data_IF_588204745076
#
_entry.id   IF_588204745076
#
_cell.length_a   1.000
_cell.length_b   1.000
_cell.length_c   1.000
_cell.angle_alpha   90.00
_cell.angle_beta   90.00
_cell.angle_gamma   90.00
#
_symmetry.space_group_name_H-M   'P 1'
#
loop_
_entity.id
_entity.type
_entity.pdbx_description
1 polymer ?
#
# COMPACT_ATOMS: atom_id res chain seq x y z
N UNK A 1 14.91 6.65 15.17
CA UNK A 1 15.97 7.97 15.00
C UNK A 1 16.68 7.50 13.54
N UNK A 2 17.52 6.57 13.06
CA UNK A 2 17.90 7.16 11.81
C UNK A 2 17.05 7.55 10.59
N UNK A 3 15.68 7.01 10.65
CA UNK A 3 14.78 6.78 9.80
C UNK A 3 14.39 8.51 10.03
N UNK A 4 14.53 9.19 11.68
CA UNK A 4 13.87 10.96 11.62
C UNK A 4 15.26 11.38 11.12
N UNK A 5 16.24 11.06 10.69
CA UNK A 5 17.16 12.16 10.03
C UNK A 5 17.01 11.73 8.67
N UNK A 6 16.50 10.61 8.50
CA UNK A 6 16.45 10.68 6.98
C UNK A 6 15.23 11.54 6.32
N UNK A 7 14.08 11.63 6.73
CA UNK A 7 12.90 12.51 6.75
C UNK A 7 13.36 13.31 6.58
N UNK A 8 13.92 14.30 7.56
CA UNK A 8 13.96 15.40 7.95
C UNK A 8 14.88 15.78 7.21
N UNK A 9 15.98 15.13 6.55
CA UNK A 9 16.75 15.36 5.44
C UNK A 9 15.85 15.63 4.08
N UNK A 10 15.32 14.73 4.08
CA UNK A 10 13.90 14.77 2.38
C UNK A 10 13.30 15.85 2.29
N UNK A 11 12.82 16.21 3.87
CA UNK A 11 11.79 17.47 3.60
C UNK A 11 12.46 18.52 4.01
N UNK A 12 13.59 18.74 3.99
CA UNK A 12 14.51 19.95 3.87
C UNK A 12 14.13 21.30 5.22
N UNK A 13 14.02 19.84 6.31
CA UNK A 13 14.39 20.58 7.91
C UNK A 13 15.37 20.65 8.06
N UNK A 14 16.38 21.11 7.66
CA UNK A 14 17.88 20.50 8.21
C UNK A 14 17.98 20.79 9.47
N UNK A 15 17.58 21.39 10.67
CA UNK A 15 17.78 22.38 11.85
C UNK A 15 17.39 20.69 12.81
N UNK A 16 16.15 20.11 12.09
CA UNK A 16 15.56 19.10 13.01
C UNK A 16 16.34 17.77 12.65
N UNK A 17 16.68 17.48 11.30
CA UNK A 17 17.59 16.50 11.15
C UNK A 17 19.02 16.49 11.82
N UNK A 18 19.82 18.07 12.38
CA UNK A 18 20.90 18.44 12.94
C UNK A 18 21.15 17.71 13.97
N UNK A 19 19.55 17.99 15.10
CA UNK A 19 19.45 17.64 16.44
C UNK A 19 19.51 15.75 16.76
N UNK A 20 18.83 15.39 15.74
CA UNK A 20 18.91 14.00 16.10
C UNK A 20 20.13 13.28 15.58
N UNK A 21 21.12 13.92 13.97
CA UNK A 21 22.41 13.36 13.96
C UNK A 21 22.95 13.66 15.56
N UNK A 22 23.04 14.68 16.23
CA UNK A 22 23.97 15.26 17.35
C UNK A 22 23.58 14.22 18.46
N UNK A 23 22.48 13.70 18.76
CA UNK A 23 21.91 12.52 19.70
C UNK A 23 22.66 11.12 19.06
N UNK A 24 22.03 10.36 17.76
CA UNK A 24 22.45 9.20 17.22
C UNK A 24 23.83 9.53 17.07
N UNK A 25 25.00 10.30 17.09
CA UNK A 25 26.71 10.77 17.42
C UNK A 25 27.16 10.26 19.03
N UNK A 26 25.90 10.42 19.21
CA UNK A 26 26.81 10.34 21.21
C UNK A 26 26.55 8.36 21.45
N UNK A 27 25.89 7.67 20.81
CA UNK A 27 25.69 6.49 20.87
C UNK A 27 26.34 5.22 19.63
N UNK A 28 27.26 4.57 20.41
CA UNK A 28 28.78 4.25 19.99
C UNK A 28 28.67 3.50 18.56
N UNK A 29 26.94 2.24 18.66
CA UNK A 29 26.57 2.01 17.29
C UNK A 29 26.29 2.24 16.15
N UNK A 30 26.10 4.05 16.40
CA UNK A 30 25.14 4.45 14.99
C UNK A 30 25.80 6.24 15.12
N UNK A 31 27.14 5.97 15.67
CA UNK A 31 28.22 7.24 15.17
C UNK A 31 28.87 7.49 14.24
N UNK A 32 29.10 6.92 13.14
CA UNK A 32 29.48 6.53 12.14
C UNK A 32 28.58 6.77 10.99
N UNK A 33 27.84 6.25 11.11
CA UNK A 33 26.61 6.23 10.23
C UNK A 33 26.18 7.57 10.51
N UNK A 34 25.33 8.40 11.65
CA UNK A 34 25.23 9.83 11.71
C UNK A 34 26.25 10.78 11.32
N UNK A 35 27.51 10.80 11.39
CA UNK A 35 28.60 11.59 10.70
C UNK A 35 28.20 11.43 9.38
N UNK A 36 27.92 10.51 8.72
CA UNK A 36 28.03 10.68 7.33
C UNK A 36 27.05 11.38 6.91
N UNK A 37 25.91 11.51 7.88
CA UNK A 37 24.71 12.17 7.58
C UNK A 37 25.17 13.63 7.17
N UNK A 38 26.08 14.12 8.35
CA UNK A 38 26.37 15.77 8.27
C UNK A 38 26.59 16.11 6.53
N UNK A 39 26.76 15.42 6.08
CA UNK A 39 27.24 15.93 4.30
C UNK A 39 26.27 16.06 3.26
N UNK A 40 24.79 15.76 4.27
CA UNK A 40 23.91 16.36 3.43
C UNK A 40 22.86 17.38 4.21
N UNK A 41 23.59 18.02 5.16
CA UNK A 41 22.90 19.16 6.01
C UNK A 41 22.74 20.78 5.16
N UNK A 42 22.08 21.05 4.07
CA UNK A 42 21.70 21.80 3.50
C UNK A 42 20.76 21.68 1.64
N UNK A 43 20.64 22.68 1.22
CA UNK A 43 19.83 22.83 0.18
C UNK A 43 20.74 22.17 -1.00
N UNK A 44 21.82 22.46 -0.93
CA UNK A 44 22.86 22.39 -2.38
C UNK A 44 23.60 20.79 -1.79
N UNK A 45 23.94 20.40 -0.65
CA UNK A 45 24.57 19.77 0.17
C UNK A 45 23.33 18.41 -0.44
N UNK A 46 22.28 18.69 -0.16
CA UNK A 46 21.17 17.27 -0.41
C UNK A 46 20.72 17.05 -1.59
N UNK A 47 20.93 18.12 -2.34
CA UNK A 47 20.72 17.75 -4.17
C UNK A 47 21.64 16.83 -4.26
N UNK A 48 22.61 16.62 -4.06
CA UNK A 48 24.09 15.60 -4.55
C UNK A 48 23.38 14.24 -4.01
N UNK A 49 22.72 13.69 -3.25
CA UNK A 49 22.16 12.81 -2.90
C UNK A 49 21.53 12.20 -4.02
N UNK A 50 21.95 11.08 -4.58
CA UNK A 50 20.54 11.21 -5.39
C UNK A 50 19.58 9.65 -4.49
N UNK A 51 19.52 9.54 -3.27
CA UNK A 51 18.61 8.80 -2.40
C UNK A 51 17.61 9.66 -2.11
N UNK A 52 18.47 11.05 -2.08
CA UNK A 52 17.11 11.93 -1.30
C UNK A 52 16.29 12.59 -2.43
N UNK A 53 17.13 12.88 -3.63
CA UNK A 53 16.32 13.54 -4.96
C UNK A 53 15.45 12.48 -5.32
N UNK A 54 15.76 11.15 -5.25
CA UNK A 54 14.55 9.62 -5.34
C UNK A 54 13.48 10.19 -4.57
N UNK A 55 13.49 9.99 -3.29
CA UNK A 55 12.73 10.69 -2.32
C UNK A 55 11.60 11.76 -2.43
N UNK A 56 12.04 12.82 -2.85
CA UNK A 56 11.73 14.17 -3.20
C UNK A 56 10.79 14.11 -3.94
N UNK A 57 10.68 13.16 -5.31
CA UNK A 57 10.18 13.32 -6.32
C UNK A 57 8.67 13.24 -6.12
N UNK A 58 8.84 11.75 -4.77
CA UNK A 58 7.32 11.35 -4.97
C UNK A 58 6.68 12.15 -3.01
N UNK A 59 7.28 13.28 -2.92
CA UNK A 59 6.37 13.95 -2.00
C UNK A 59 5.04 14.50 -2.28
N UNK A 60 4.02 14.61 -1.54
CA UNK A 60 3.05 15.03 -2.02
C UNK A 60 2.95 16.68 -2.71
N UNK A 61 2.64 17.13 -3.51
CA UNK A 61 2.30 18.47 -4.13
C UNK A 61 1.21 18.79 -3.63
N UNK A 62 0.25 18.50 -3.59
CA UNK A 62 -0.98 19.09 -2.79
C UNK A 62 -0.65 19.22 -1.59
N UNK A 63 -1.13 21.05 -1.47
CA UNK A 63 -1.05 21.37 -0.02
C UNK A 63 -2.04 21.13 0.55
N UNK A 64 -1.79 20.60 1.60
CA UNK A 64 -2.97 19.76 2.79
C UNK A 64 -3.53 20.39 3.61
N UNK A 65 -4.31 20.68 4.27
CA UNK A 65 -4.09 20.90 5.23
C UNK A 65 -4.69 20.10 7.04
N UNK A 66 -4.29 19.02 6.01
CA UNK A 66 -4.63 17.85 7.18
C UNK A 66 -2.78 17.19 7.04
N UNK A 67 -2.26 16.88 8.42
CA UNK A 67 -1.12 16.06 8.82
C UNK A 67 -1.33 14.80 8.20
N UNK A 68 -0.76 14.54 7.00
CA UNK A 68 -0.98 13.25 6.69
C UNK A 68 0.29 11.94 7.11
N UNK A 69 1.06 12.63 7.95
CA UNK A 69 1.06 11.58 8.57
C UNK A 69 0.48 11.17 10.38
N UNK A 70 -0.62 11.99 10.45
CA UNK A 70 -2.07 11.33 11.11
C UNK A 70 -3.24 11.11 10.70
N UNK A 71 -3.00 10.87 9.10
CA UNK A 71 -4.43 11.09 8.50
C UNK A 71 -4.26 9.46 7.78
N UNK A 72 -3.94 8.43 8.46
CA UNK A 72 -3.94 7.15 7.32
C UNK A 72 -5.50 6.73 7.28
N UNK A 73 -6.42 6.62 6.13
CA UNK A 73 -5.87 6.27 4.95
C UNK A 73 -5.74 7.66 4.06
N UNK A 74 -6.36 8.85 4.42
CA UNK A 74 -6.46 9.97 3.59
C UNK A 74 -4.84 10.31 2.96
N UNK A 75 -3.76 10.32 3.44
CA UNK A 75 -2.81 10.45 3.31
C UNK A 75 -2.29 9.49 1.91
N UNK A 76 -2.31 8.51 2.17
CA UNK A 76 -2.06 7.39 0.95
C UNK A 76 -2.73 7.53 -0.43
N UNK A 77 -4.45 8.28 -0.39
CA UNK A 77 -4.80 8.42 -1.45
C UNK A 77 -4.36 9.57 -2.09
N UNK A 78 -3.94 10.93 -1.40
CA UNK A 78 -3.17 11.87 -2.00
C UNK A 78 -2.09 11.92 -2.35
N UNK A 79 -1.03 10.64 -2.36
CA UNK A 79 0.10 10.04 -2.23
C UNK A 79 -0.44 9.50 -3.70
N UNK A 80 -1.38 8.45 -3.77
CA UNK A 80 -1.57 7.82 -5.07
C UNK A 80 -2.05 8.79 -6.41
N UNK A 81 -3.00 9.57 -5.90
CA UNK A 81 -3.52 10.56 -6.71
C UNK A 81 -2.55 11.53 -7.65
N UNK A 82 -1.36 11.99 -6.37
CA UNK A 82 -0.58 13.09 -6.90
C UNK A 82 0.65 12.11 -7.97
N UNK A 83 1.30 10.91 -7.13
CA UNK A 83 2.38 10.19 -7.35
C UNK A 83 1.69 8.66 -8.09
N UNK A 84 0.68 8.25 -9.28
CA UNK A 84 0.36 7.38 -9.04
C UNK A 84 1.46 6.37 -9.71
N UNK A 85 2.60 6.44 -10.50
CA UNK A 85 3.28 5.95 -10.75
C UNK A 85 4.33 5.57 -9.72
N UNK A 86 4.04 5.78 -8.19
CA UNK A 86 4.45 5.29 -7.01
C UNK A 86 4.18 4.08 -6.57
N UNK A 87 4.43 2.61 -7.66
CA UNK A 87 3.86 1.64 -7.41
C UNK A 87 3.89 1.04 -5.51
N UNK A 88 5.12 1.52 -4.89
CA UNK A 88 4.81 0.75 -3.74
C UNK A 88 4.20 1.34 -2.63
N UNK A 89 3.51 2.95 -2.76
CA UNK A 89 2.54 3.54 -2.66
C UNK A 89 0.85 3.32 -3.01
N UNK A 90 0.68 2.49 -3.83
CA UNK A 90 -0.03 1.89 -4.86
C UNK A 90 -0.67 0.94 -4.04
N UNK A 91 0.41 -0.10 -4.13
CA UNK A 91 0.64 -1.57 -3.82
C UNK A 91 -0.19 -1.68 -2.05
N UNK A 92 0.86 -0.47 -1.56
CA UNK A 92 0.59 -0.39 0.09
C UNK A 92 -0.79 0.21 0.52
N UNK A 93 -1.39 0.84 -0.21
CA UNK A 93 -2.66 1.23 -0.61
C UNK A 93 -3.55 0.59 -0.88
N UNK A 94 -3.82 -0.30 -1.63
CA UNK A 94 -4.61 -1.06 -2.10
C UNK A 94 -4.75 -2.30 -0.64
N UNK A 95 -3.08 -2.80 -0.26
CA UNK A 95 -3.05 -4.24 0.86
C UNK A 95 -3.93 -2.96 1.68
N UNK A 96 -3.83 -2.24 2.40
CA UNK A 96 -4.79 -1.55 3.17
C UNK A 96 -6.10 -1.20 3.10
N UNK A 97 -6.45 -1.05 1.82
CA UNK A 97 -8.03 -1.04 1.83
C UNK A 97 -8.37 -2.37 1.65
N UNK A 98 -8.07 -3.46 0.93
CA UNK A 98 -8.12 -5.25 1.42
C UNK A 98 -8.24 -5.74 2.45
N UNK A 99 -7.18 -5.18 3.67
CA UNK A 99 -7.39 -5.85 4.75
C UNK A 99 -8.56 -5.10 5.62
N UNK A 100 -8.77 -3.91 5.34
CA UNK A 100 -10.36 -3.43 6.02
C UNK A 100 -10.71 -3.66 5.09
N UNK A 101 -11.30 -4.37 4.71
CA UNK A 101 -12.31 -4.92 3.79
C UNK A 101 -12.84 -4.02 2.74
N UNK A 102 -12.52 -2.89 2.41
CA UNK A 102 -13.19 -2.00 1.59
C UNK A 102 -12.85 -1.73 0.57
N UNK A 103 -13.65 -3.02 -0.32
CA UNK A 103 -13.48 -3.48 -1.75
C UNK A 103 -13.98 -2.04 -2.62
N UNK A 104 -15.57 -1.35 -2.22
CA UNK A 104 -15.47 0.04 -2.44
C UNK A 104 -14.71 0.92 -3.08
N UNK A 105 -13.71 1.44 -2.29
CA UNK A 105 -12.35 2.37 -2.13
C UNK A 105 -11.45 1.57 -3.50
N UNK A 106 -11.25 0.10 -3.15
CA UNK A 106 -10.00 -0.58 -3.85
C UNK A 106 -10.61 -0.82 -5.77
N UNK A 107 -11.75 -0.54 -5.34
CA UNK A 107 -12.80 -0.94 -6.86
C UNK A 107 -12.34 0.38 -7.38
N UNK A 108 -12.53 1.26 -6.99
CA UNK A 108 -12.14 2.73 -7.57
C UNK A 108 -10.46 2.93 -8.36
N UNK A 109 -9.61 2.39 -7.79
CA UNK A 109 -8.35 2.59 -8.11
C UNK A 109 -8.05 1.65 -9.63
N UNK A 110 -8.92 0.45 -9.29
CA UNK A 110 -8.34 -0.74 -10.40
C UNK A 110 -8.57 -0.35 -11.99
N UNK A 111 -9.55 0.69 -12.57
CA UNK A 111 -9.21 1.15 -13.58
C UNK A 111 -7.94 1.53 -14.31
N UNK A 112 -7.32 2.51 -13.23
CA UNK A 112 -6.10 3.17 -13.32
C UNK A 112 -5.14 1.61 -13.45
N UNK A 113 -4.86 1.29 -12.60
CA UNK A 113 -4.05 -0.02 -12.21
C UNK A 113 -4.12 -0.71 -13.66
N UNK A 114 -5.70 -1.01 -14.11
CA UNK A 114 -5.95 -1.73 -15.69
C UNK A 114 -4.81 -0.95 -16.86
N UNK A 115 -4.91 0.29 -16.67
CA UNK A 115 -4.31 1.66 -17.61
C UNK A 115 -2.68 1.11 -17.79
N UNK A 116 -2.07 0.69 -16.32
CA UNK A 116 -0.60 0.57 -16.37
C UNK A 116 -0.02 -0.70 -16.07
N UNK A 117 -0.70 -1.90 -16.04
CA UNK A 117 -0.38 -2.90 -15.74
C UNK A 117 -1.25 -3.81 -16.86
N UNK A 118 -0.69 -5.30 -17.75
CA UNK A 118 -1.26 -6.08 -18.05
C UNK A 118 -1.85 -7.65 -17.52
N UNK A 119 -1.90 -7.57 -16.58
CA UNK A 119 -2.01 -8.55 -15.81
C UNK A 119 -2.26 -7.78 -14.14
N UNK A 120 -2.95 -8.85 -13.54
CA UNK A 120 -3.68 -8.40 -11.85
C UNK A 120 -3.15 -9.68 -11.02
N UNK A 121 -2.76 -9.20 -10.00
CA UNK A 121 -2.10 -10.24 -8.81
C UNK A 121 -2.98 -11.45 -8.34
N UNK A 122 -3.07 -12.50 -8.23
CA UNK A 122 -4.29 -13.03 -7.44
C UNK A 122 -5.15 -12.58 -6.50
N UNK A 123 -4.54 -11.92 -5.46
CA UNK A 123 -5.73 -11.18 -4.79
C UNK A 123 -6.19 -10.25 -5.15
N UNK A 124 -5.78 -9.48 -5.93
CA UNK A 124 -6.75 -8.43 -6.37
C UNK A 124 -7.81 -8.94 -7.49
N UNK A 125 -7.65 -9.96 -7.88
CA UNK A 125 -8.26 -10.78 -9.03
C UNK A 125 -9.43 -11.54 -7.95
N UNK A 126 -9.14 -11.58 -6.77
CA UNK A 126 -10.06 -12.50 -6.13
C UNK A 126 -10.87 -11.46 -5.51
N UNK A 127 -10.34 -9.95 -5.34
CA UNK A 127 -11.34 -9.05 -4.48
C UNK A 127 -11.95 -8.14 -5.55
N UNK A 128 -11.76 -8.43 -6.73
CA UNK A 128 -12.69 -7.71 -8.00
C UNK A 128 -13.56 -8.92 -8.37
N UNK A 129 -13.70 -10.28 -8.30
CA UNK A 129 -14.37 -11.57 -7.84
C UNK A 129 -15.37 -11.18 -7.04
N UNK A 130 -14.96 -10.84 -5.89
CA UNK A 130 -15.79 -10.51 -4.78
C UNK A 130 -16.56 -9.58 -4.73
N UNK A 131 -16.18 -8.60 -5.49
CA UNK A 131 -16.94 -7.04 -5.36
C UNK A 131 -18.10 -7.57 -6.67
N UNK A 132 -18.03 -8.44 -8.13
CA UNK A 132 -18.50 -8.39 -8.57
C UNK A 132 -20.15 -9.46 -8.12
N UNK A 133 -19.39 -10.16 -7.20
CA UNK A 133 -20.16 -11.30 -6.89
C UNK A 133 -21.19 -10.79 -5.71
N UNK A 134 -20.87 -10.05 -5.24
CA UNK A 134 -21.82 -9.16 -3.86
C UNK A 134 -22.74 -8.22 -5.31
N UNK A 135 -22.72 -7.80 -5.92
CA UNK A 135 -23.80 -7.06 -6.77
C UNK A 135 -24.39 -8.27 -7.75
N UNK A 136 -24.12 -9.54 -7.61
CA UNK A 136 -25.03 -10.56 -8.31
C UNK A 136 -24.30 -10.54 -10.12
N UNK A 137 -23.16 -9.92 -10.41
CA UNK A 137 -22.35 -9.10 -11.80
C UNK A 137 -21.54 -10.36 -11.96
N UNK A 138 -20.90 -11.23 -11.45
CA UNK A 138 -19.76 -12.07 -11.46
C UNK A 138 -19.61 -12.33 -12.82
N UNK A 139 -20.25 -12.86 -13.55
CA UNK A 139 -20.11 -13.13 -15.24
C UNK A 139 -19.56 -12.10 -15.68
N UNK A 140 -19.65 -10.78 -15.06
CA UNK A 140 -18.98 -9.46 -15.98
C UNK A 140 -18.13 -8.81 -15.80
N UNK A 141 -17.27 -9.76 -14.79
CA UNK A 141 -16.16 -9.35 -13.82
C UNK A 141 -14.39 -9.74 -14.90
N UNK A 142 -14.86 -10.96 -15.30
CA UNK A 142 -13.86 -11.35 -16.70
C UNK A 142 -13.78 -10.56 -18.00
N UNK A 143 -14.97 -9.79 -18.23
CA UNK A 143 -15.50 -9.06 -19.27
C UNK A 143 -14.54 -7.80 -18.71
N UNK A 144 -14.39 -6.93 -17.95
CA UNK A 144 -14.40 -5.66 -17.63
C UNK A 144 -12.87 -5.54 -17.01
N UNK A 145 -12.49 -6.91 -16.52
CA UNK A 145 -10.85 -6.84 -15.71
C UNK A 145 -10.26 -8.69 -16.25
N UNK A 146 -8.92 -8.31 -16.51
CA UNK A 146 -8.32 -9.49 -17.40
C UNK A 146 -7.97 -10.52 -15.51
N UNK A 147 -8.84 -11.24 -15.58
CA UNK A 147 -9.15 -12.33 -14.37
C UNK A 147 -8.92 -13.78 -14.88
N UNK A 148 -8.11 -14.64 -14.47
CA UNK A 148 -7.70 -15.50 -15.06
C UNK A 148 -8.97 -16.77 -14.73
N UNK A 149 -8.90 -17.41 -15.65
CA UNK A 149 -10.34 -18.87 -15.08
C UNK A 149 -10.18 -19.63 -13.95
N UNK A 150 -9.22 -20.00 -13.62
CA UNK A 150 -8.78 -21.05 -12.37
C UNK A 150 -9.42 -19.62 -11.50
N UNK A 151 -9.12 -18.50 -11.04
CA UNK A 151 -9.51 -17.58 -9.88
C UNK A 151 -10.96 -17.52 -10.37
N UNK A 152 -11.40 -17.48 -11.31
CA UNK A 152 -13.35 -17.10 -11.86
C UNK A 152 -13.54 -18.59 -10.84
N UNK A 153 -13.10 -19.66 -11.53
CA UNK A 153 -13.73 -21.12 -11.22
C UNK A 153 -13.59 -21.40 -9.86
N UNK A 154 -12.67 -21.01 -9.12
CA UNK A 154 -12.44 -21.48 -7.74
C UNK A 154 -13.43 -20.59 -6.98
N UNK A 155 -13.38 -19.14 -7.70
CA UNK A 155 -14.30 -19.02 -6.53
C UNK A 155 -16.13 -19.16 -6.73
N UNK A 156 -16.29 -19.43 -7.98
CA UNK A 156 -17.54 -20.26 -7.98
C UNK A 156 -17.77 -21.35 -7.17
N UNK A 157 -17.40 -21.77 -7.24
CA UNK A 157 -17.14 -23.34 -6.40
C UNK A 157 -17.56 -23.25 -4.90
N UNK A 158 -16.25 -22.04 -4.24
CA UNK A 158 -16.55 -21.29 -3.40
C UNK A 158 -18.12 -20.67 -2.89
N UNK A 159 -18.53 -19.48 -3.91
CA UNK A 159 -19.98 -19.81 -3.60
C UNK A 159 -21.06 -20.92 -3.62
N UNK A 160 -20.80 -21.91 -3.99
CA UNK A 160 -21.58 -23.24 -4.18
C UNK A 160 -21.73 -23.88 -3.16
N UNK A 161 -19.80 -23.76 -2.09
CA UNK A 161 -19.70 -25.19 -1.73
C UNK A 161 -19.48 -24.89 0.02
N UNK A 162 -19.75 -23.28 0.00
CA UNK A 162 -19.34 -23.00 1.14
C UNK A 162 -20.32 -23.12 2.22
N UNK A 163 -21.20 -23.09 2.26
CA UNK A 163 -22.55 -23.32 2.99
C UNK A 163 -22.34 -24.99 3.84
N UNK A 164 -22.59 -25.77 2.65
CA UNK A 164 -22.34 -27.32 2.91
C UNK A 164 -20.52 -27.68 3.75
N UNK A 165 -19.51 -27.21 3.57
CA UNK A 165 -18.67 -28.04 3.76
C UNK A 165 -18.21 -27.51 5.49
N UNK A 166 -17.61 -28.46 6.24
CA UNK A 166 -17.30 -28.10 7.63
C UNK A 166 -16.09 -27.03 7.45
N UNK A 167 -15.94 -26.44 8.60
CA UNK A 167 -14.83 -25.29 8.26
C UNK A 167 -13.49 -25.55 8.67
N UNK A 168 -13.04 -27.09 8.82
CA UNK A 168 -11.73 -27.77 8.77
C UNK A 168 -11.55 -27.53 7.26
N UNK A 169 -12.44 -27.88 6.37
CA UNK A 169 -12.54 -28.38 4.61
C UNK A 169 -12.61 -27.32 4.31
N UNK A 170 -13.71 -25.98 4.82
CA UNK A 170 -13.26 -24.88 4.02
C UNK A 170 -11.96 -24.15 4.09
N UNK A 171 -11.39 -24.15 5.62
CA UNK A 171 -10.07 -23.48 5.91
C UNK A 171 -9.28 -24.13 5.03
N UNK A 172 -9.14 -25.78 4.87
CA UNK A 172 -8.09 -26.49 3.87
C UNK A 172 -8.42 -26.08 2.37
N UNK A 173 -9.40 -25.97 1.71
CA UNK A 173 -9.72 -25.70 0.52
C UNK A 173 -9.44 -23.94 0.03
N UNK A 174 -9.87 -22.83 1.12
CA UNK A 174 -10.10 -21.91 0.50
C UNK A 174 -9.41 -20.99 1.53
N UNK A 175 -8.32 -21.26 2.61
CA UNK A 175 -7.89 -20.68 3.30
C UNK A 175 -6.62 -19.55 2.88
N UNK A 176 -6.04 -19.77 1.91
CA UNK A 176 -4.85 -19.02 1.21
C UNK A 176 -5.99 -17.91 0.48
N UNK A 177 -7.05 -17.46 0.59
CA UNK A 177 -8.30 -16.75 -0.59
C UNK A 177 -8.48 -15.86 0.05
N UNK A 178 -8.76 -14.12 -0.50
CA UNK A 178 -9.33 -13.02 0.12
C UNK A 178 -10.53 -13.00 0.63
N UNK A 179 -11.38 -14.21 -0.22
CA UNK A 179 -12.85 -14.02 0.08
C UNK A 179 -13.35 -14.79 1.17
N UNK A 180 -12.16 -16.00 1.55
CA UNK A 180 -12.15 -17.17 3.19
C UNK A 180 -11.74 -16.00 4.49
N UNK A 181 -10.55 -14.84 3.87
CA UNK A 181 -10.40 -13.69 5.12
C UNK A 181 -11.25 -12.62 5.05
N UNK A 182 -12.31 -12.42 3.97
CA UNK A 182 -12.95 -11.05 4.39
C UNK A 182 -14.32 -11.98 5.04
N UNK A 183 -14.79 -13.48 4.50
CA UNK A 183 -15.87 -14.24 5.54
C UNK A 183 -15.52 -14.39 7.11
N UNK A 184 -14.15 -14.42 7.41
CA UNK A 184 -14.26 -15.55 8.74
C UNK A 184 -13.08 -14.69 9.21
N UNK A 185 -12.20 -13.61 8.78
CA UNK A 185 -11.26 -13.29 9.84
C UNK A 185 -11.99 -11.68 10.49
N UNK A 186 -11.77 -11.28 11.51
CA UNK A 186 -12.24 -9.68 12.01
C UNK A 186 -11.47 -9.13 10.98
N UNK A 187 -11.67 -7.73 10.47
CA UNK A 187 -10.97 -6.62 10.48
C UNK A 187 -10.23 -5.92 11.71
N UNK A 188 -8.92 -5.71 11.43
CA UNK A 188 -7.79 -5.25 13.01
C UNK A 188 -8.97 -3.98 13.10
N UNK A 189 -8.62 -3.42 14.07
CA UNK A 189 -9.23 -2.28 15.30
C UNK A 189 -8.09 -1.18 14.05
N UNK A 190 -8.94 0.15 13.84
CA UNK A 190 -8.35 1.35 13.48
C UNK A 190 -7.92 2.09 14.37
#
# INVERSE_FOLDING_TARGET
MKRLVETYLVNGEYRAAEKYIRILEQTPRYKAWAAEQRQYLGEKESQSAGWIQAKRAFLPVTDNPFDLTKTLPSALAFLIDDHPDNQAAFDYGMCYLLVYKNLPAFMHYMPLYKERHQSFPKLYQEAICLYYASKGKMAEAAKDYPIDSEVTNRMQQFLKTARSLSAANLKQLYGDTYYYYTEFMPTPKQ
#
